data_IF_660450443044
#
_entry.id   IF_660450443044
#
_cell.length_a   1.000
_cell.length_b   1.000
_cell.length_c   1.000
_cell.angle_alpha   90.00
_cell.angle_beta   90.00
_cell.angle_gamma   90.00
#
_symmetry.space_group_name_H-M   'P 1'
#
loop_
_entity.id
_entity.type
_entity.pdbx_description
1 polymer ?
#
# COMPACT_ATOMS: atom_id res chain seq x y z
N UNK A 1 9.25 1.32 -13.81
CA UNK A 1 9.49 2.54 -13.64
C UNK A 1 8.57 3.03 -12.28
N UNK A 2 9.75 2.84 -11.25
CA UNK A 2 9.44 3.25 -9.62
C UNK A 2 11.09 3.47 -8.97
N UNK A 3 11.88 3.47 -10.07
CA UNK A 3 13.14 4.04 -9.48
C UNK A 3 12.80 5.40 -8.39
N UNK A 4 11.99 6.49 -8.23
CA UNK A 4 11.53 7.70 -7.67
C UNK A 4 10.80 7.86 -6.95
N UNK A 5 9.74 6.22 -7.03
CA UNK A 5 8.67 6.07 -5.86
C UNK A 5 9.52 5.82 -4.40
N UNK A 6 9.51 6.37 -2.76
CA UNK A 6 9.75 5.69 -1.95
C UNK A 6 8.83 5.16 -1.43
N UNK A 7 7.60 5.10 -1.63
CA UNK A 7 5.81 4.68 -0.95
C UNK A 7 5.27 4.31 -2.19
N UNK A 8 4.20 3.31 -1.95
CA UNK A 8 3.41 3.58 -2.75
C UNK A 8 1.62 3.34 -2.34
N UNK A 9 0.65 4.14 -2.44
CA UNK A 9 -0.42 4.02 -1.94
C UNK A 9 -1.38 2.95 -2.83
N UNK A 10 -2.15 1.50 -1.68
CA UNK A 10 -2.95 0.96 -2.37
C UNK A 10 -3.83 0.40 -1.07
N UNK A 11 -5.03 0.63 -2.04
CA UNK A 11 -6.66 -0.09 -1.15
C UNK A 11 -6.40 -1.22 -0.97
N UNK A 12 -6.58 -1.56 0.14
CA UNK A 12 -6.59 -3.08 0.81
C UNK A 12 -7.95 -3.43 1.88
N UNK A 13 -8.62 -4.17 1.54
CA UNK A 13 -10.03 -4.34 2.34
C UNK A 13 -9.44 -3.43 3.89
N UNK A 14 -10.47 -2.90 4.21
CA UNK A 14 -10.31 -1.42 5.30
C UNK A 14 -9.47 -0.33 5.21
N UNK A 15 -8.65 -0.19 4.24
CA UNK A 15 -8.40 1.18 3.91
C UNK A 15 -7.11 1.42 2.91
N UNK A 16 -7.01 2.67 2.78
CA UNK A 16 -5.81 2.37 1.46
C UNK A 16 -4.76 3.11 2.28
N UNK A 17 -3.48 2.08 2.37
CA UNK A 17 -2.58 2.08 2.82
C UNK A 17 -1.13 2.67 2.01
N UNK A 18 0.13 2.86 3.29
CA UNK A 18 1.02 3.12 1.99
C UNK A 18 1.98 1.88 2.48
N UNK A 19 2.79 1.45 1.22
CA UNK A 19 3.52 0.43 1.43
C UNK A 19 5.33 1.10 0.85
N UNK A 20 6.37 0.07 1.40
CA UNK A 20 7.08 0.68 0.60
C UNK A 20 7.42 0.25 -1.13
N UNK A 21 8.22 1.22 -1.97
CA UNK A 21 7.73 0.64 -3.41
C UNK A 21 8.40 -0.71 -3.77
N UNK A 22 9.48 -0.92 -2.99
CA UNK A 22 9.57 -2.21 -3.57
C UNK A 22 8.43 -3.44 -3.19
N UNK A 23 7.93 -3.36 -2.05
CA UNK A 23 6.72 -4.06 -2.34
C UNK A 23 6.39 -4.43 -3.11
N UNK A 24 5.89 -4.02 -4.54
CA UNK A 24 5.35 -4.27 -6.15
C UNK A 24 6.14 -5.42 -6.53
N UNK A 25 7.70 -5.62 -5.96
CA UNK A 25 8.75 -6.38 -6.91
C UNK A 25 8.74 -7.79 -5.86
N UNK A 26 7.73 -7.88 -4.76
CA UNK A 26 7.58 -9.03 -4.18
C UNK A 26 6.74 -10.17 -4.84
N UNK A 27 7.21 -11.47 -4.76
CA UNK A 27 6.03 -12.30 -4.93
C UNK A 27 5.16 -12.26 -4.96
N UNK A 28 3.72 -12.57 -6.19
CA UNK A 28 2.65 -12.36 -5.34
C UNK A 28 1.61 -12.92 -4.11
N UNK A 29 2.36 -14.42 -3.49
CA UNK A 29 1.91 -15.18 -3.13
C UNK A 29 2.90 -14.87 -1.80
N UNK A 30 3.79 -13.70 -1.43
CA UNK A 30 4.47 -13.33 -0.36
C UNK A 30 3.65 -12.02 0.29
N UNK A 31 3.70 -12.16 1.73
CA UNK A 31 3.49 -11.03 2.78
C UNK A 31 4.01 -10.00 2.09
N UNK A 32 3.09 -8.91 2.51
CA UNK A 32 4.36 -7.34 2.23
C UNK A 32 3.43 -6.50 3.44
N UNK A 33 4.76 -5.89 3.66
CA UNK A 33 3.84 -4.50 4.75
C UNK A 33 3.81 -3.22 4.66
N UNK A 34 2.72 -2.68 5.47
CA UNK A 34 2.50 -1.02 5.06
C UNK A 34 3.36 -0.27 6.34
N UNK A 35 3.69 0.79 5.83
CA UNK A 35 4.22 1.73 6.89
C UNK A 35 3.65 1.72 8.13
N UNK A 36 1.69 1.27 8.23
CA UNK A 36 1.23 1.39 9.83
C UNK A 36 1.62 -0.13 10.11
N UNK A 37 2.27 -0.99 9.79
CA UNK A 37 2.31 -2.75 10.33
C UNK A 37 0.82 -3.23 9.44
N UNK A 38 0.08 -2.66 9.03
CA UNK A 38 -0.91 -4.20 8.11
C UNK A 38 -0.45 -5.00 7.35
N UNK A 39 -0.40 -6.23 6.87
CA UNK A 39 0.42 -7.48 6.44
C UNK A 39 -0.85 -7.75 5.48
N UNK A 40 -0.49 -7.65 4.20
CA UNK A 40 -1.58 -7.91 2.68
C UNK A 40 -0.84 -9.02 1.91
N UNK A 41 -1.12 -10.25 1.20
CA UNK A 41 -0.45 -10.57 0.16
C UNK A 41 -0.10 -9.45 -1.22
N UNK A 42 1.34 -9.61 -1.41
CA UNK A 42 1.47 -8.84 -2.08
C UNK A 42 0.74 -8.69 -3.72
N UNK A 43 -0.04 -9.84 -4.16
CA UNK A 43 -0.98 -9.99 -4.81
C UNK A 43 -2.24 -8.59 -5.18
N UNK A 44 -2.86 -8.12 -3.88
CA UNK A 44 -3.84 -7.32 -3.35
C UNK A 44 -2.93 -5.71 -3.51
N UNK A 45 -1.76 -5.64 -3.82
CA UNK A 45 -1.01 -4.92 -4.47
C UNK A 45 -0.83 -3.99 -6.14
N UNK A 46 -1.60 -4.69 -6.16
CA UNK A 46 -2.42 -5.40 -8.32
C UNK A 46 -3.32 -5.67 -8.39
N UNK A 47 -4.39 -5.77 -7.63
CA UNK A 47 -6.12 -6.03 -7.84
C UNK A 47 -6.72 -5.03 -7.41
N UNK A 48 -6.41 -3.80 -7.09
CA UNK A 48 -7.10 -2.88 -7.06
C UNK A 48 -7.81 -2.82 -7.88
N UNK A 49 -9.57 -2.21 -7.57
CA UNK A 49 -10.41 -1.75 -9.16
C UNK A 49 -10.00 0.13 -8.90
N UNK A 50 -10.88 0.54 -9.87
CA UNK A 50 -11.22 2.45 -9.36
C UNK A 50 -11.77 2.35 -8.57
N UNK A 51 -12.81 1.87 -8.03
CA UNK A 51 -13.96 1.93 -7.06
C UNK A 51 -13.23 1.70 -5.60
N UNK A 52 -12.06 1.05 -5.41
CA UNK A 52 -11.62 0.71 -4.34
C UNK A 52 -10.52 2.02 -4.33
N UNK A 53 -9.88 2.48 -5.05
CA UNK A 53 -9.50 3.78 -5.23
C UNK A 53 -9.95 4.73 -4.40
N UNK A 54 -11.74 5.10 -4.93
CA UNK A 54 -12.55 5.94 -4.38
C UNK A 54 -13.34 5.82 -3.05
N UNK A 55 -13.45 4.54 -2.78
CA UNK A 55 -13.85 4.42 -1.59
C UNK A 55 -13.59 3.75 -0.41
N UNK A 56 -12.62 3.47 -0.48
CA UNK A 56 -11.74 2.98 0.57
C UNK A 56 -11.14 3.87 1.52
N UNK A 57 -11.11 4.36 2.72
CA UNK A 57 -10.41 5.80 3.21
C UNK A 57 -8.63 5.81 3.33
N UNK A 58 -8.52 6.71 3.51
CA UNK A 58 -7.01 6.63 3.35
C UNK A 58 -6.46 6.53 4.86
N UNK A 59 -5.56 5.61 5.35
CA UNK A 59 -5.34 5.58 6.43
C UNK A 59 -4.34 6.87 6.88
N UNK A 60 -5.05 7.16 8.20
CA UNK A 60 -4.07 8.34 8.71
C UNK A 60 -2.83 8.10 9.49
N UNK A 61 -2.60 6.48 9.79
CA UNK A 61 -1.38 6.67 10.51
C UNK A 61 -0.28 6.35 9.33
N UNK A 62 -0.36 5.68 8.40
CA UNK A 62 0.65 5.74 6.78
C UNK A 62 0.96 6.98 6.45
N UNK A 63 -0.52 8.23 6.73
CA UNK A 63 -0.24 9.42 6.62
C UNK A 63 0.86 10.03 7.15
N UNK A 64 0.25 9.85 8.16
CA UNK A 64 1.18 10.74 9.72
C UNK A 64 2.99 10.18 9.33
N UNK A 65 2.68 9.26 9.64
CA UNK A 65 4.46 8.59 9.16
C UNK A 65 4.82 8.87 8.38
N UNK A 66 4.29 9.15 6.80
CA UNK A 66 4.94 9.50 5.74
C UNK A 66 5.36 10.91 5.72
N UNK A 67 4.41 12.01 6.37
CA UNK A 67 4.71 13.35 6.32
C UNK A 67 5.73 13.57 6.95
N UNK A 68 6.02 13.09 8.58
CA UNK A 68 7.34 13.14 9.60
C UNK A 68 8.33 12.30 9.72
N UNK A 69 8.54 11.77 8.63
CA UNK A 69 9.92 11.28 8.05
C UNK A 69 10.26 11.35 6.42
#
# INVERSE_FOLDING_TARGET
MTQHLTHIWRPVPGGRHAFPASALRNSLDDQVKSHCGEEVQAARLHDATEIDWIMEPTCNTCWKILKEG
#
